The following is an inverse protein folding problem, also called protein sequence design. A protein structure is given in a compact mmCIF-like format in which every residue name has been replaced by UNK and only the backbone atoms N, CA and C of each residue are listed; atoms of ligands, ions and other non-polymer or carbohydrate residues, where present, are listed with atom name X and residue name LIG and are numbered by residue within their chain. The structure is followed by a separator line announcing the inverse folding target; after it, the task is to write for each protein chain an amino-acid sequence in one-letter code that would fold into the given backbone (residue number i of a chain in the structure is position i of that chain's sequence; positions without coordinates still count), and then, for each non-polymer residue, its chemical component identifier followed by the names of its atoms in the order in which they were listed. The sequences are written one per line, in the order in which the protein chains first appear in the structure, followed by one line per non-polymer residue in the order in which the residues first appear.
data_IF_416475449296
#
_entry.id   IF_416475449296
#
_cell.length_a   1.000
_cell.length_b   1.000
_cell.length_c   1.000
_cell.angle_alpha   90.00
_cell.angle_beta   90.00
_cell.angle_gamma   90.00
#
_symmetry.space_group_name_H-M   'P 1'
#
loop_
_entity.id
_entity.type
_entity.pdbx_description
1 polymer ?
#
# COMPACT_ATOMS: atom_id res chain seq x y z
N UNK A 1 -4.22 31.57 15.61
CA UNK A 1 -4.85 30.50 13.84
C UNK A 1 -2.81 29.94 14.04
N UNK A 2 -2.88 28.85 14.82
CA UNK A 2 -2.33 26.98 14.89
C UNK A 2 -2.31 26.60 13.56
N UNK A 3 -1.33 26.40 13.38
CA UNK A 3 -1.12 25.56 11.76
C UNK A 3 -1.73 24.29 12.44
N UNK A 4 -2.33 23.32 11.88
CA UNK A 4 -2.59 21.95 12.35
C UNK A 4 -1.62 21.09 12.43
N UNK A 5 -1.13 20.60 13.25
CA UNK A 5 0.09 20.08 13.53
C UNK A 5 0.43 18.85 12.21
N UNK A 6 1.38 18.90 11.79
CA UNK A 6 1.59 17.43 11.04
C UNK A 6 1.50 16.01 12.32
N UNK A 7 0.68 15.32 12.44
CA UNK A 7 0.65 14.47 12.70
C UNK A 7 1.51 13.32 12.01
N UNK A 8 2.55 13.08 12.26
CA UNK A 8 3.29 12.18 12.45
C UNK A 8 2.55 10.90 12.03
N UNK A 9 2.47 10.59 10.98
CA UNK A 9 2.08 9.13 10.18
C UNK A 9 2.90 8.30 11.10
N UNK A 10 2.06 7.55 12.07
CA UNK A 10 2.37 6.63 12.55
C UNK A 10 2.87 5.89 11.63
N UNK A 11 4.07 5.53 11.43
CA UNK A 11 4.32 3.94 10.02
C UNK A 11 4.12 2.54 10.77
N UNK A 12 2.76 2.64 10.07
CA UNK A 12 1.81 1.69 10.75
C UNK A 12 3.16 0.42 9.77
N UNK A 13 3.22 -0.66 10.91
CA UNK A 13 4.00 -1.90 9.90
C UNK A 13 3.31 -2.39 8.18
N UNK A 14 3.42 -2.52 7.50
CA UNK A 14 3.27 -3.13 6.43
C UNK A 14 2.76 -4.33 7.19
N UNK A 15 1.67 -4.33 7.67
CA UNK A 15 1.24 -5.79 7.79
C UNK A 15 0.67 -6.23 6.04
N UNK A 16 1.93 -6.94 5.07
CA UNK A 16 1.52 -7.47 3.97
C UNK A 16 -0.07 -7.95 4.21
N UNK A 17 -0.91 -7.21 3.13
CA UNK A 17 -2.09 -7.78 2.86
C UNK A 17 -2.00 -8.88 2.66
N UNK A 18 -2.58 -10.00 4.00
CA UNK A 18 -2.70 -11.92 3.65
C UNK A 18 -3.28 -11.68 2.43
N UNK A 19 -2.47 -12.01 1.06
CA UNK A 19 -2.79 -12.47 -0.10
C UNK A 19 -3.11 -13.65 0.03
N UNK A 20 -4.92 -14.02 0.60
CA UNK A 20 -5.15 -14.97 0.81
C UNK A 20 -5.64 -15.55 -0.48
N UNK A 21 -5.10 -17.18 -0.78
CA UNK A 21 -5.99 -17.55 -2.00
C UNK A 21 -7.19 -16.78 -2.57
N UNK A 22 -7.74 -15.96 -2.94
CA UNK A 22 -8.69 -16.33 -3.84
C UNK A 22 -8.98 -16.61 -5.19
N UNK A 23 -10.61 -16.97 -6.01
CA UNK A 23 -10.80 -17.59 -7.07
C UNK A 23 -9.86 -16.76 -7.94
N UNK A 24 -9.16 -15.66 -7.86
CA UNK A 24 -8.54 -15.15 -9.39
C UNK A 24 -6.68 -14.95 -9.06
N UNK A 25 -6.36 -15.86 -7.46
CA UNK A 25 -4.93 -15.33 -7.33
C UNK A 25 -3.78 -15.87 -8.19
N UNK A 26 -4.09 -16.99 -8.57
CA UNK A 26 -3.17 -17.07 -10.11
C UNK A 26 -3.51 -16.25 -10.84
N UNK A 27 -3.79 -15.67 -11.25
CA UNK A 27 -3.39 -14.90 -12.15
C UNK A 27 -2.79 -13.23 -11.92
N UNK A 28 -1.61 -13.52 -13.35
CA UNK A 28 -0.07 -12.63 -12.99
C UNK A 28 -0.11 -11.81 -14.00
N UNK A 29 -1.33 -11.51 -14.79
CA UNK A 29 -1.02 -10.81 -15.92
C UNK A 29 -1.90 -10.85 -16.94
N UNK A 30 -1.83 -10.51 -18.20
CA UNK A 30 -2.93 -10.54 -19.32
C UNK A 30 -1.99 -11.66 -20.10
N UNK A 31 -0.91 -12.39 -20.24
CA UNK A 31 0.02 -13.79 -20.96
C UNK A 31 0.00 -12.91 -22.47
N UNK A 32 0.34 -12.10 -22.89
CA UNK A 32 0.59 -11.37 -23.59
C UNK A 32 1.97 -11.29 -24.09
N UNK A 33 2.56 -11.19 -25.83
CA UNK A 33 3.81 -11.39 -25.73
C UNK A 33 3.93 -10.01 -27.00
N UNK A 34 5.54 -9.24 -27.13
CA UNK A 34 5.77 -8.12 -27.20
C UNK A 34 4.81 -7.58 -28.11
N UNK A 35 4.44 -8.14 -29.33
CA UNK A 35 3.57 -7.84 -30.33
C UNK A 35 1.87 -7.82 -30.07
N UNK A 36 1.19 -7.86 -28.60
CA UNK A 36 0.35 -8.08 -27.94
C UNK A 36 -0.40 -9.40 -28.56
N UNK A 37 0.01 -10.31 -28.62
CA UNK A 37 -0.80 -11.26 -29.01
C UNK A 37 -0.81 -12.43 -27.92
N UNK A 38 -2.45 -13.12 -27.42
CA UNK A 38 -2.78 -13.72 -26.67
C UNK A 38 -1.96 -14.86 -26.61
N UNK A 39 -0.71 -15.57 -25.53
CA UNK A 39 -0.54 -16.68 -25.58
C UNK A 39 -1.49 -17.73 -25.13
N UNK A 40 -1.63 -19.19 -25.47
CA UNK A 40 -2.88 -19.64 -25.36
C UNK A 40 -2.95 -20.23 -23.96
N UNK A 41 -1.80 -20.15 -23.15
CA UNK A 41 -1.38 -20.12 -21.87
C UNK A 41 -0.41 -19.59 -21.43
N UNK A 42 -0.97 -18.72 -20.46
CA UNK A 42 0.16 -17.61 -20.17
C UNK A 42 0.16 -16.29 -18.68
N UNK A 43 0.45 -16.71 -17.97
CA UNK A 43 0.79 -15.74 -16.46
C UNK A 43 -0.46 -15.93 -15.75
N UNK A 44 -1.11 -17.36 -15.47
CA UNK A 44 -2.46 -17.69 -14.98
C UNK A 44 -3.81 -17.60 -15.93
N UNK A 45 -3.69 -16.92 -17.09
CA UNK A 45 -4.35 -16.76 -18.11
C UNK A 45 -4.61 -18.37 -19.24
N UNK A 46 -5.76 -18.33 -19.41
CA UNK A 46 -5.70 -19.64 -20.26
C UNK A 46 -7.36 -19.82 -21.31
N UNK A 47 -6.88 -19.72 -22.67
CA UNK A 47 -8.16 -18.78 -23.14
C UNK A 47 -8.03 -17.43 -23.99
N UNK A 48 -9.43 -17.37 -24.37
CA UNK A 48 -10.08 -16.06 -24.33
C UNK A 48 -8.95 -15.04 -25.05
N UNK A 49 -8.17 -15.51 -26.64
CA UNK A 49 -7.57 -14.71 -26.83
C UNK A 49 -8.11 -13.76 -27.62
N UNK A 50 -9.18 -13.29 -28.68
CA UNK A 50 -9.82 -12.06 -28.24
C UNK A 50 -9.52 -11.00 -27.58
N UNK A 51 -10.33 -11.21 -26.38
CA UNK A 51 -10.49 -10.94 -25.28
C UNK A 51 -9.07 -10.41 -24.63
N UNK A 52 -8.36 -10.86 -24.44
CA UNK A 52 -6.99 -10.68 -23.84
C UNK A 52 -6.09 -9.62 -24.86
N UNK A 53 -5.92 -10.01 -25.59
CA UNK A 53 -5.44 -8.94 -26.87
C UNK A 53 -6.28 -7.47 -26.90
N UNK A 54 -7.93 -7.06 -26.87
CA UNK A 54 -8.17 -6.51 -26.57
C UNK A 54 -7.80 -5.73 -25.30
N UNK A 55 -7.79 -6.15 -24.38
CA UNK A 55 -7.39 -5.71 -23.21
C UNK A 55 -6.00 -5.34 -23.07
N UNK A 56 -4.79 -6.10 -24.11
CA UNK A 56 -3.75 -5.24 -24.17
C UNK A 56 -3.51 -4.21 -24.79
N UNK A 57 -4.03 -3.80 -25.87
CA UNK A 57 -4.11 -2.55 -26.99
C UNK A 57 -4.61 -1.72 -25.86
N UNK A 58 -6.01 -1.59 -25.00
CA UNK A 58 -6.15 -0.82 -24.01
C UNK A 58 -4.96 -0.71 -22.98
N UNK A 59 -4.63 -1.77 -22.32
CA UNK A 59 -2.97 -1.42 -21.92
C UNK A 59 -2.83 -0.89 -21.90
N UNK A 60 -1.98 -0.47 -23.04
CA UNK A 60 -0.83 0.18 -23.59
C UNK A 60 -1.15 1.67 -24.22
N UNK A 61 -2.31 1.66 -24.57
CA UNK A 61 -3.40 3.22 -24.85
C UNK A 61 -2.91 3.61 -23.49
N UNK A 62 -3.32 3.04 -22.44
CA UNK A 62 -3.74 3.66 -20.82
C UNK A 62 -2.18 3.78 -20.45
N UNK A 63 -0.75 3.09 -20.96
CA UNK A 63 0.36 3.64 -20.46
C UNK A 63 1.06 4.79 -20.77
N UNK A 64 0.43 5.10 -22.53
CA UNK A 64 0.96 5.98 -22.83
C UNK A 64 -0.07 7.18 -22.95
N UNK A 65 -0.85 7.01 -21.83
CA UNK A 65 -2.05 7.93 -21.40
C UNK A 65 -2.67 8.69 -22.33
N UNK A 66 -3.15 8.30 -23.51
CA UNK A 66 -4.10 8.57 -24.73
C UNK A 66 -5.52 8.33 -24.37
N UNK A 67 -5.79 7.67 -23.15
CA UNK A 67 -7.60 7.40 -22.63
C UNK A 67 -7.13 7.89 -21.19
N UNK A 68 -7.65 9.16 -21.01
CA UNK A 68 -8.45 9.38 -20.19
C UNK A 68 -9.90 9.63 -20.12
N UNK A 69 -10.68 9.51 -18.86
CA UNK A 69 -11.81 9.30 -18.94
C UNK A 69 -12.85 8.28 -19.61
N UNK A 70 -11.84 7.26 -20.17
CA UNK A 70 -13.37 6.42 -20.84
C UNK A 70 -13.33 5.04 -19.68
N UNK A 71 -14.60 4.92 -20.22
CA UNK A 71 -14.39 3.51 -19.38
C UNK A 71 -15.02 2.10 -20.27
N UNK A 72 -14.05 0.63 -19.61
CA UNK A 72 -14.09 -0.43 -20.69
C UNK A 72 -15.39 -1.34 -20.41
N UNK A 73 -16.08 -1.56 -21.23
CA UNK A 73 -17.45 -2.67 -20.63
C UNK A 73 -17.24 -4.02 -21.12
N UNK A 74 -16.88 -5.29 -20.17
CA UNK A 74 -16.86 -6.09 -20.41
C UNK A 74 -18.35 -7.00 -20.67
N UNK A 75 -19.15 -7.79 -21.62
CA UNK A 75 -19.71 -8.10 -21.74
C UNK A 75 -19.62 -9.66 -22.08
N UNK A 76 -20.10 -10.78 -21.86
CA UNK A 76 -20.32 -11.60 -21.92
C UNK A 76 -21.01 -12.74 -21.12
N UNK A 77 -20.95 -14.54 -20.94
CA UNK A 77 -21.95 -15.11 -20.06
C UNK A 77 -21.27 -15.26 -18.92
N UNK A 78 -22.16 -15.32 -17.84
CA UNK A 78 -21.54 -16.00 -17.22
C UNK A 78 -20.30 -17.42 -16.80
N UNK A 79 -19.40 -16.74 -15.96
CA UNK A 79 -18.07 -17.72 -16.11
C UNK A 79 -17.06 -17.75 -17.01
N UNK A 80 -17.83 -16.32 -18.43
CA UNK A 80 -16.47 -16.54 -19.14
C UNK A 80 -15.14 -15.49 -18.98
N UNK A 81 -14.98 -15.68 -17.79
CA UNK A 81 -13.45 -14.82 -17.00
C UNK A 81 -13.59 -13.28 -17.44
N UNK A 82 -14.43 -12.53 -16.86
CA UNK A 82 -14.39 -10.97 -16.92
C UNK A 82 -13.68 -10.24 -16.17
N UNK A 83 -14.20 -10.78 -14.64
CA UNK A 83 -13.41 -10.62 -13.92
C UNK A 83 -11.84 -10.61 -13.60
N UNK A 84 -11.57 -12.05 -14.44
CA UNK A 84 -10.19 -12.22 -14.45
C UNK A 84 -9.82 -11.67 -15.25
N UNK A 85 -10.33 -11.15 -16.54
CA UNK A 85 -9.37 -10.27 -17.46
C UNK A 85 -9.33 -8.34 -16.77
N UNK A 86 -10.34 -8.06 -16.50
CA UNK A 86 -9.93 -6.85 -15.29
C UNK A 86 -8.96 -7.14 -14.37
N UNK A 87 -8.75 -8.19 -13.98
CA UNK A 87 -7.66 -8.23 -12.27
C UNK A 87 -6.13 -8.62 -13.09
N UNK A 88 -6.38 -9.24 -14.41
CA UNK A 88 -4.47 -9.69 -15.58
C UNK A 88 -4.55 -7.93 -15.86
N UNK A 89 -5.87 -7.10 -16.52
CA UNK A 89 -5.35 -5.84 -16.86
C UNK A 89 -4.59 -5.31 -15.04
N UNK A 90 -4.76 -5.05 -14.13
CA UNK A 90 -4.42 -4.59 -13.08
C UNK A 90 -3.24 -4.95 -12.69
N UNK A 91 -3.19 -6.11 -12.89
CA UNK A 91 -1.92 -6.93 -12.53
C UNK A 91 -0.69 -6.63 -13.29
N UNK A 92 -0.80 -6.26 -14.96
CA UNK A 92 -0.11 -5.49 -16.10
C UNK A 92 0.01 -4.12 -15.50
N UNK A 93 -0.49 -3.70 -14.83
CA UNK A 93 -0.47 -1.77 -15.10
C UNK A 93 1.00 -1.93 -14.02
N UNK A 94 1.11 -2.75 -12.88
CA UNK A 94 1.50 -2.57 -11.51
C UNK A 94 1.62 -3.36 -10.44
N UNK A 95 2.48 -4.16 -9.79
CA UNK A 95 2.14 -4.68 -8.18
C UNK A 95 1.11 -3.12 -7.58
N UNK A 96 1.64 -2.18 -7.88
CA UNK A 96 1.79 -1.31 -6.66
C UNK A 96 0.27 -0.26 -7.43
N UNK A 97 -0.05 -0.89 -8.26
CA UNK A 97 -1.17 0.01 -8.84
C UNK A 97 -2.55 -0.49 -7.96
N UNK A 98 -3.74 0.27 -7.66
CA UNK A 98 -4.74 0.46 -6.79
C UNK A 98 -5.48 -0.12 -7.94
N UNK A 99 -6.50 -1.71 -7.32
CA UNK A 99 -6.75 -2.40 -7.72
C UNK A 99 -8.66 -2.40 -6.66
N UNK A 100 -9.44 -1.96 -7.17
CA UNK A 100 -10.95 -1.94 -6.47
C UNK A 100 -11.95 -2.53 -7.28
N UNK A 101 -12.31 -3.71 -6.47
CA UNK A 101 -13.74 -4.31 -7.50
C UNK A 101 -14.73 -4.27 -6.65
N UNK A 102 -15.67 -3.79 -6.95
CA UNK A 102 -17.42 -3.75 -6.37
C UNK A 102 -18.39 -4.40 -7.23
N UNK A 103 -19.49 -5.10 -6.54
CA UNK A 103 -20.41 -5.43 -7.42
C UNK A 103 -21.78 -4.48 -7.08
N UNK A 104 -22.16 -4.11 -8.32
CA UNK A 104 -23.29 -2.86 -8.77
C UNK A 104 -24.01 -3.11 -7.04
N UNK A 105 -24.30 -3.96 -7.10
CA UNK A 105 -25.46 -4.22 -5.69
C UNK A 105 -24.77 -3.68 -4.52
N UNK A 106 -23.59 -3.69 -4.48
CA UNK A 106 -22.83 -3.14 -3.30
C UNK A 106 -22.92 -1.84 -2.68
N UNK A 107 -23.83 -1.21 -3.71
CA UNK A 107 -23.51 0.42 -3.53
C UNK A 107 -25.09 0.65 -2.89
N UNK A 108 -25.79 -0.34 -2.78
CA UNK A 108 -26.95 0.13 -2.19
C UNK A 108 -27.06 -0.63 -0.78
N UNK A 109 -26.78 0.85 0.45
CA UNK A 109 -26.18 0.92 1.69
C UNK A 109 -27.56 1.22 2.04
N UNK A 110 -27.69 1.14 3.40
CA UNK A 110 -28.11 2.07 4.79
C UNK A 110 -27.68 3.23 5.01
N UNK A 111 -26.26 2.57 5.22
CA UNK A 111 -25.18 3.34 6.14
C UNK A 111 -25.37 4.78 5.38
N UNK A 112 -25.08 4.43 3.92
CA UNK A 112 -24.18 5.73 3.27
C UNK A 112 -25.46 5.86 1.88
N UNK A 113 -24.71 7.22 1.45
CA UNK A 113 -25.81 7.15 0.19
C UNK A 113 -24.79 6.56 -1.00
N UNK A 114 -25.33 6.12 -2.50
CA UNK A 114 -25.09 5.39 -3.47
C UNK A 114 -24.08 6.22 -3.90
N UNK A 115 -24.03 7.10 -4.05
CA UNK A 115 -23.13 8.57 -4.56
C UNK A 115 -21.92 8.46 -3.26
N UNK A 116 -21.98 8.54 -2.37
CA UNK A 116 -20.57 8.06 -1.44
C UNK A 116 -20.25 7.25 -1.77
N UNK A 117 -20.57 5.89 -1.67
CA UNK A 117 -20.22 4.54 -2.10
C UNK A 117 -19.32 4.77 -3.08
N UNK A 118 -19.57 5.29 -4.37
CA UNK A 118 -19.05 5.43 -5.54
C UNK A 118 -18.31 6.21 -5.58
N UNK A 119 -18.32 7.47 -4.56
CA UNK A 119 -16.80 8.25 -4.20
C UNK A 119 -15.96 7.90 -3.72
N UNK A 120 -16.18 6.91 -2.64
CA UNK A 120 -15.18 6.05 -2.01
C UNK A 120 -14.44 4.88 -3.27
N UNK A 121 -15.40 4.35 -3.91
CA UNK A 121 -14.63 3.51 -4.53
C UNK A 121 -13.66 3.77 -6.03
N UNK A 122 -13.87 5.71 -6.02
CA UNK A 122 -12.99 5.58 -7.08
C UNK A 122 -11.74 6.30 -6.16
N UNK A 123 -11.99 7.14 -5.23
CA UNK A 123 -11.08 7.92 -4.22
C UNK A 123 -10.28 6.23 -3.54
N UNK A 124 -10.77 5.66 -4.07
CA UNK A 124 -9.77 3.59 -3.51
C UNK A 124 -9.10 3.63 -4.57
N UNK A 125 -9.26 3.52 -5.80
CA UNK A 125 -8.76 3.56 -7.20
C UNK A 125 -7.79 4.36 -7.47
N UNK A 126 -7.35 5.76 -7.01
CA UNK A 126 -6.72 6.41 -6.99
C UNK A 126 -5.16 6.24 -6.01
N UNK A 127 -4.20 5.84 -6.59
CA UNK A 127 -2.85 5.75 -5.80
C UNK A 127 -2.16 7.10 -5.49
N UNK A 128 -1.52 7.25 -4.23
CA UNK A 128 -0.32 8.64 -4.16
C UNK A 128 1.02 7.78 -3.29
N UNK A 129 1.48 7.82 -4.52
CA UNK A 129 2.99 6.99 -4.18
C UNK A 129 3.78 8.19 -3.62
N UNK A 130 4.24 7.87 -2.32
CA UNK A 130 5.04 9.67 -1.72
C UNK A 130 6.22 8.63 -1.71
N UNK A 131 6.76 9.39 -2.24
CA UNK A 131 8.71 9.47 -1.61
C UNK A 131 9.16 10.05 -0.94
N UNK A 132 9.86 9.00 0.35
CA UNK A 132 10.46 9.73 1.54
C UNK A 132 12.04 9.54 1.46
N UNK A 133 12.87 10.23 1.14
CA UNK A 133 14.35 9.68 2.54
C UNK A 133 14.06 9.38 3.71
N UNK A 134 14.26 8.38 3.97
CA UNK A 134 14.86 8.04 5.60
C UNK A 134 15.97 7.35 5.88
N UNK A 135 16.75 7.93 6.73
CA UNK A 135 18.00 7.77 7.19
C UNK A 135 17.82 6.70 8.32
N UNK A 136 18.31 5.29 8.11
CA UNK A 136 18.53 4.41 8.83
C UNK A 136 20.24 4.26 9.50
N UNK A 137 20.02 3.37 10.86
CA UNK A 137 21.17 3.05 11.57
C UNK A 137 20.99 1.34 11.12
N UNK A 138 21.94 0.43 10.45
CA UNK A 138 21.97 -0.82 10.57
C UNK A 138 23.19 -1.48 10.93
N UNK A 139 23.09 -1.85 11.67
CA UNK A 139 24.13 -2.93 12.58
C UNK A 139 23.79 -4.11 13.12
N UNK A 140 25.16 -4.54 13.75
CA UNK A 140 25.36 -5.65 14.57
C UNK A 140 25.43 -5.41 15.67
N UNK A 141 24.39 -5.58 16.98
CA UNK A 141 24.67 -4.84 18.85
C UNK A 141 26.10 -6.46 18.87
N UNK A 142 26.59 -5.41 19.28
CA UNK A 142 28.18 -5.72 19.96
C UNK A 142 27.35 -6.21 21.59
N UNK A 143 27.15 -4.88 22.22
CA UNK A 143 26.82 -4.76 23.57
C UNK A 143 25.85 -3.54 23.85
N UNK A 144 25.31 -3.64 24.76
CA UNK A 144 24.01 -2.94 25.39
C UNK A 144 24.34 -2.75 26.77
N UNK A 145 24.92 -1.39 27.62
CA UNK A 145 25.06 -0.96 28.43
C UNK A 145 23.74 0.04 29.11
N UNK A 146 22.98 -0.08 30.31
CA UNK A 146 22.02 0.83 30.71
C UNK A 146 22.13 0.91 32.20
N UNK A 147 22.21 1.92 32.52
CA UNK A 147 22.76 2.77 33.27
C UNK A 147 21.26 2.75 34.40
N UNK A 148 21.10 2.23 35.31
CA UNK A 148 20.03 2.77 36.14
C UNK A 148 20.16 3.30 37.09
N UNK A 149 19.42 4.55 37.75
CA UNK A 149 19.94 4.63 38.94
C UNK A 149 19.21 3.82 40.32
N UNK A 150 20.23 4.17 40.97
CA UNK A 150 19.79 2.96 42.33
C UNK A 150 18.44 3.30 43.11
N UNK A 151 17.88 4.13 43.07
CA UNK A 151 16.29 4.57 44.00
C UNK A 151 15.63 4.14 43.01
N UNK A 152 15.66 4.18 41.44
CA UNK A 152 14.60 3.66 40.69
C UNK A 152 13.99 4.89 40.14
N UNK A 153 13.93 6.29 40.19
CA UNK A 153 13.63 7.16 40.09
C UNK A 153 14.64 7.87 39.69
N UNK A 154 14.73 7.85 38.15
CA UNK A 154 15.35 8.72 37.17
C UNK A 154 15.34 8.60 35.95
N UNK A 155 16.23 8.96 35.14
CA UNK A 155 16.38 9.02 33.42
C UNK A 155 17.28 8.13 33.58
N UNK A 156 16.29 6.91 32.71
CA UNK A 156 17.67 5.63 32.21
C UNK A 156 18.29 6.22 30.65
N UNK A 157 19.88 6.20 31.00
CA UNK A 157 21.12 6.47 30.56
C UNK A 157 21.36 5.25 29.86
N UNK A 158 21.93 5.02 28.50
CA UNK A 158 22.32 3.76 27.84
C UNK A 158 23.68 4.04 27.21
N UNK A 159 24.36 2.95 26.73
CA UNK A 159 25.14 3.40 25.50
C UNK A 159 24.87 1.71 25.27
N UNK A 160 25.14 2.09 23.80
CA UNK A 160 25.16 0.94 22.85
C UNK A 160 26.02 0.70 21.76
N UNK A 161 26.71 -0.31 21.39
CA UNK A 161 28.14 -0.77 20.63
C UNK A 161 27.30 -1.47 19.65
N UNK A 162 27.08 -0.52 18.24
CA UNK A 162 27.10 -1.19 16.84
C UNK A 162 28.11 -1.88 15.99
N UNK A 163 28.00 -2.37 15.36
CA UNK A 163 29.49 -2.91 14.39
C UNK A 163 28.76 -3.34 12.89
N UNK A 164 29.32 -2.76 11.69
CA UNK A 164 29.33 -3.51 10.59
C UNK A 164 30.44 -4.38 10.23
N UNK A 165 30.52 -4.76 9.21
CA UNK A 165 31.60 -4.88 8.67
C UNK A 165 32.91 -3.97 8.65
N UNK A 166 32.94 -2.88 7.83
CA UNK A 166 33.85 -1.61 7.79
C UNK A 166 34.22 -0.83 9.13
N UNK A 167 32.85 -0.91 10.06
CA UNK A 167 33.00 0.30 11.20
C UNK A 167 32.36 -0.26 12.39
N UNK A 168 32.47 0.03 13.42
CA UNK A 168 32.10 0.21 14.81
C UNK A 168 31.97 1.38 15.84
N UNK A 169 31.27 1.75 16.28
CA UNK A 169 31.10 2.82 16.85
C UNK A 169 29.93 2.56 17.94
N UNK A 170 29.65 3.66 19.24
CA UNK A 170 29.22 3.32 19.90
C UNK A 170 28.10 4.90 19.90
N UNK A 171 26.60 4.74 20.18
CA UNK A 171 25.50 5.50 19.99
C UNK A 171 25.31 5.71 21.95
N UNK A 172 25.01 6.96 22.47
CA UNK A 172 24.65 7.42 23.79
C UNK A 172 22.82 6.87 23.44
N UNK A 173 22.40 6.06 24.55
CA UNK A 173 20.41 5.88 24.42
C UNK A 173 20.28 6.51 25.40
N UNK A 174 19.22 7.69 24.96
CA UNK A 174 18.28 8.08 25.12
C UNK A 174 16.80 7.27 26.21
N UNK A 175 16.30 7.90 27.52
CA UNK A 175 15.31 7.08 27.39
C UNK A 175 14.09 6.27 26.94
N UNK A 176 13.82 6.91 25.60
CA UNK A 176 12.85 6.80 24.68
C UNK A 176 13.26 5.46 23.87
N UNK A 177 14.93 5.44 23.53
CA UNK A 177 15.36 4.44 22.85
C UNK A 177 15.79 2.93 23.41
N UNK A 178 15.69 3.24 24.76
CA UNK A 178 16.09 2.38 25.85
C UNK A 178 14.73 1.54 26.11
N UNK A 179 13.79 2.34 26.03
CA UNK A 179 12.45 1.58 26.15
C UNK A 179 11.85 0.80 24.99
N UNK A 180 12.45 1.30 23.87
CA UNK A 180 12.26 0.69 22.44
C UNK A 180 13.06 -0.93 22.13
N UNK A 181 14.12 -0.45 22.95
CA UNK A 181 15.06 -1.63 22.93
C UNK A 181 14.50 -3.05 23.63
N UNK A 182 14.02 -2.65 25.34
CA UNK A 182 13.51 -3.37 26.05
C UNK A 182 12.24 -4.11 25.45
N UNK A 183 11.43 -3.53 25.04
CA UNK A 183 9.91 -3.58 23.92
C UNK A 183 10.15 -4.27 23.26
N UNK A 184 11.20 -4.45 22.34
CA UNK A 184 11.73 -5.32 21.01
C UNK A 184 12.73 -6.42 21.45
N UNK A 185 12.88 -6.48 22.83
CA UNK A 185 13.78 -7.45 23.76
C UNK A 185 15.31 -7.76 22.75
N UNK A 186 15.64 -6.57 22.56
CA UNK A 186 17.10 -6.58 21.53
C UNK A 186 18.00 -6.82 22.80
N UNK A 187 19.20 -8.12 21.83
CA UNK A 187 19.93 -8.49 22.75
C UNK A 187 21.71 -8.68 21.94
N UNK A 188 22.40 -8.63 22.37
CA UNK A 188 23.87 -8.60 22.06
C UNK A 188 23.61 -10.07 21.12
N UNK A 189 24.30 -9.29 19.85
CA UNK A 189 24.47 -11.00 18.56
C UNK A 189 23.04 -10.29 17.57
N UNK A 190 22.04 -9.59 18.12
CA UNK A 190 20.94 -9.40 17.15
C UNK A 190 21.45 -8.15 15.94
N UNK A 191 21.08 -8.35 14.80
CA UNK A 191 21.08 -7.38 14.11
C UNK A 191 19.70 -6.69 13.82
N UNK A 192 20.03 -4.98 14.19
CA UNK A 192 19.03 -3.98 14.21
C UNK A 192 19.09 -3.02 13.01
N UNK A 193 17.81 -2.33 12.72
CA UNK A 193 18.16 -1.29 11.49
C UNK A 193 16.66 -0.54 12.70
N UNK A 194 17.36 0.56 13.14
CA UNK A 194 17.16 2.19 13.82
C UNK A 194 16.64 3.08 12.50
N UNK A 195 15.19 3.26 12.60
CA UNK A 195 14.83 4.73 12.20
C UNK A 195 15.40 5.87 12.39
N UNK A 196 15.95 6.64 12.21
CA UNK A 196 16.54 7.70 12.93
C UNK A 196 15.69 9.06 13.18
N UNK A 197 14.40 8.92 12.30
CA UNK A 197 13.41 10.08 12.80
C UNK A 197 12.42 9.67 13.10
N UNK A 198 11.88 8.31 13.11
CA UNK A 198 10.76 7.53 14.18
C UNK A 198 11.22 7.03 15.12
N UNK A 199 12.74 6.89 14.86
CA UNK A 199 12.80 6.34 16.51
C UNK A 199 12.68 4.85 16.96
N UNK A 200 11.95 4.33 15.79
CA UNK A 200 11.40 2.94 15.35
C UNK A 200 12.35 1.81 15.07
N UNK A 201 12.78 0.88 16.59
CA UNK A 201 13.51 -0.42 16.19
C UNK A 201 13.20 -1.77 15.40
N UNK A 202 13.58 -2.46 14.73
CA UNK A 202 12.98 -3.50 13.99
C UNK A 202 14.74 -4.57 13.91
N UNK A 203 14.23 -5.46 15.02
CA UNK A 203 14.51 -6.36 14.92
C UNK A 203 14.96 -7.36 13.44
N UNK A 204 15.74 -6.90 12.64
CA UNK A 204 15.83 -7.95 11.38
C UNK A 204 16.34 -9.58 11.28
N UNK A 205 17.35 -9.77 12.46
CA UNK A 205 17.92 -10.97 12.80
C UNK A 205 19.08 -11.22 13.96
N UNK A 206 19.30 -12.40 13.81
CA UNK A 206 20.39 -13.09 14.91
C UNK A 206 21.59 -13.07 13.61
N UNK A 207 22.98 -12.41 14.59
CA UNK A 207 24.48 -12.71 13.10
C UNK A 207 24.48 -14.05 13.46
N UNK A 208 25.18 -14.58 12.92
CA UNK A 208 26.00 -15.92 12.76
C UNK A 208 26.70 -15.81 13.60
N UNK A 209 27.61 -15.54 13.76
CA UNK A 209 28.92 -15.72 14.70
C UNK A 209 28.37 -15.63 16.16
N UNK A 210 27.99 -15.07 16.39
CA UNK A 210 26.83 -15.53 17.80
C UNK A 210 26.45 -16.46 18.19
N UNK A 211 26.03 -17.52 16.68
CA UNK A 211 24.33 -18.57 17.06
C UNK A 211 25.66 -19.47 18.10
N UNK A 212 26.39 -19.61 18.50
CA UNK A 212 26.38 -20.66 18.78
C UNK A 212 26.46 -20.56 20.63
N UNK A 213 26.58 -19.01 20.71
CA UNK A 213 27.14 -18.79 22.50
C UNK A 213 25.43 -19.21 23.65
N UNK A 214 24.58 -19.35 22.62
CA UNK A 214 23.18 -19.42 23.25
C UNK A 214 21.84 -20.59 22.77
N UNK A 215 22.87 -22.21 24.01
CA UNK A 215 21.79 -23.51 24.00
C UNK A 215 20.65 -22.92 24.07
N UNK A 216 19.16 -22.14 24.35
CA UNK A 216 18.28 -22.35 24.65
C UNK A 216 17.94 -21.68 23.55
N UNK A 217 17.81 -21.91 21.75
CA UNK A 217 16.95 -20.77 20.99
C UNK A 217 15.85 -21.34 20.37
N UNK A 218 15.07 -20.53 20.69
CA UNK A 218 13.65 -20.12 20.02
C UNK A 218 13.50 -21.05 18.98
N UNK A 219 12.70 -21.53 18.13
CA UNK A 219 12.54 -22.35 17.04
C UNK A 219 11.63 -21.39 15.54
N UNK A 220 12.23 -20.36 16.25
CA UNK A 220 11.98 -18.64 15.14
C UNK A 220 12.91 -17.82 14.79
N UNK A 221 14.00 -18.23 15.31
CA UNK A 221 15.65 -17.26 15.28
C UNK A 221 15.74 -17.26 14.03
N UNK A 222 15.46 -16.27 13.06
CA UNK A 222 16.11 -15.59 12.36
C UNK A 222 17.45 -15.16 12.16
N UNK A 223 18.19 -15.96 11.45
CA UNK A 223 19.89 -15.61 11.15
C UNK A 223 20.11 -14.79 9.76
N UNK A 224 20.74 -13.65 10.07
CA UNK A 224 20.89 -12.41 8.87
C UNK A 224 22.61 -12.77 9.32
N UNK A 225 23.37 -12.23 8.15
CA UNK A 225 24.42 -11.77 7.81
C UNK A 225 25.09 -9.82 8.61
N UNK A 226 26.14 -9.94 9.29
CA UNK A 226 26.70 -8.82 9.53
C UNK A 226 26.33 -8.11 8.36
N UNK A 227 25.65 -7.06 8.97
CA UNK A 227 25.34 -5.76 7.69
C UNK A 227 27.11 -5.04 6.99
N UNK A 228 27.26 -5.04 5.65
CA UNK A 228 28.50 -4.26 5.45
C UNK A 228 28.09 -2.89 4.92
N UNK A 229 29.10 -2.17 4.87
CA UNK A 229 29.20 -0.76 4.72
C UNK A 229 29.18 -0.21 6.24
N UNK A 230 28.68 1.50 5.39
CA UNK A 230 28.65 2.47 6.37
C UNK A 230 27.11 1.77 7.72
N UNK A 231 27.37 2.39 8.90
CA UNK A 231 25.99 1.94 9.81
C UNK A 231 24.94 3.12 9.10
N UNK A 232 25.14 4.16 8.77
CA UNK A 232 24.11 5.06 8.51
C UNK A 232 23.81 5.09 7.45
N UNK A 233 22.88 4.65 6.59
CA UNK A 233 22.44 4.57 5.33
C UNK A 233 21.25 5.64 4.77
N UNK A 234 21.26 6.11 3.59
CA UNK A 234 20.02 6.72 3.37
C UNK A 234 19.49 5.38 2.31
N UNK A 235 18.11 5.37 2.99
CA UNK A 235 17.24 4.81 1.86
C UNK A 235 15.69 5.56 1.32
N UNK A 236 15.37 5.69 -0.07
CA UNK A 236 14.08 6.08 -0.54
C UNK A 236 13.29 4.95 -0.10
N UNK A 237 12.43 5.38 0.51
CA UNK A 237 10.84 4.23 0.96
C UNK A 237 10.42 5.05 0.17
N UNK A 238 9.34 4.17 -0.67
CA UNK A 238 8.12 4.20 -1.28
C UNK A 238 6.96 3.78 -0.50
N UNK A 239 6.26 4.99 -0.63
CA UNK A 239 4.57 4.16 -0.06
C UNK A 239 3.64 4.77 -1.16
N UNK A 240 2.31 4.01 -0.94
CA UNK A 240 1.54 3.84 -1.93
C UNK A 240 0.63 3.80 -0.96
N UNK A 241 -0.57 4.58 -1.31
CA UNK A 241 -1.66 4.77 -0.17
C UNK A 241 -2.64 5.53 -1.09
N UNK A 242 -3.70 5.09 -0.54
CA UNK A 242 -4.85 5.45 -1.61
C UNK A 242 -5.73 7.04 -1.23
N UNK A 243 -6.33 7.50 -2.44
CA UNK A 243 -6.68 9.23 -1.60
C UNK A 243 -8.00 8.72 -1.04
N UNK A 244 -8.59 7.66 -0.29
CA UNK A 244 -9.87 7.37 0.83
C UNK A 244 -9.11 6.90 1.79
N UNK A 245 -7.91 5.85 1.71
CA UNK A 245 -7.07 5.90 2.70
C UNK A 245 -6.47 7.43 3.71
N UNK A 246 -6.14 8.76 3.09
CA UNK A 246 -6.07 9.66 3.55
C UNK A 246 -6.90 10.85 4.05
N UNK A 247 -8.40 10.42 3.13
CA UNK A 247 -9.71 10.99 3.39
C UNK A 247 -9.83 10.53 4.61
N UNK A 248 -9.89 8.91 4.97
CA UNK A 248 -10.50 8.29 6.57
C UNK A 248 -9.92 8.73 7.21
N UNK A 249 -8.30 9.21 7.46
CA UNK A 249 -7.49 9.32 8.39
C UNK A 249 -7.94 10.96 8.49
N UNK A 250 -7.78 11.69 7.97
CA UNK A 250 -7.54 12.91 7.96
C UNK A 250 -9.40 13.44 8.58
N UNK A 251 -10.04 12.35 8.29
CA UNK A 251 -11.83 12.92 8.43
C UNK A 251 -11.96 12.66 10.24
N UNK A 252 -11.57 11.69 11.15
CA UNK A 252 -11.78 11.64 12.42
C UNK A 252 -10.13 11.74 13.37
N UNK A 253 -10.52 11.65 14.51
CA UNK A 253 -9.56 11.90 15.20
C UNK A 253 -8.61 10.17 15.57
N UNK A 254 -9.62 8.93 15.29
CA UNK A 254 -9.30 7.84 15.07
C UNK A 254 -9.38 7.09 13.49
N UNK A 255 -9.50 7.99 12.89
CA UNK A 255 -9.84 7.97 11.30
C UNK A 255 -9.32 6.81 10.99
N UNK A 256 -7.87 6.30 11.77
CA UNK A 256 -6.89 4.72 10.91
C UNK A 256 -7.78 3.68 11.84
N UNK A 257 -8.60 3.59 13.03
CA UNK A 257 -9.06 2.36 13.15
C UNK A 257 -10.20 2.10 12.20
N UNK A 258 -10.99 3.29 11.88
CA UNK A 258 -12.11 3.11 10.67
C UNK A 258 -11.86 2.01 9.54
N UNK A 259 -10.36 2.30 9.18
CA UNK A 259 -9.94 1.54 7.58
C UNK A 259 -10.45 0.10 8.33
N UNK A 260 -10.30 -0.08 9.40
CA UNK A 260 -10.43 -2.02 9.84
C UNK A 260 -11.92 -2.05 10.29
N UNK A 261 -12.38 -1.25 11.05
CA UNK A 261 -14.22 -1.22 10.74
C UNK A 261 -14.90 -1.50 10.11
N UNK A 262 -14.55 -1.07 9.12
CA UNK A 262 -15.67 -0.48 7.83
C UNK A 262 -16.32 0.28 8.12
N UNK A 263 -16.63 1.04 9.40
CA UNK A 263 -17.26 2.05 9.92
C UNK A 263 -16.91 3.47 9.13
N UNK A 264 -16.08 3.78 8.10
CA UNK A 264 -15.81 4.99 7.76
C UNK A 264 -17.27 6.10 7.41
N UNK A 265 -18.38 5.79 7.55
CA UNK A 265 -19.52 6.66 7.36
C UNK A 265 -19.21 8.02 5.90
N UNK A 266 -19.98 8.92 6.06
CA UNK A 266 -19.97 9.47 4.87
C UNK A 266 -18.72 10.58 5.29
N UNK A 267 -17.74 11.22 4.37
CA UNK A 267 -17.04 12.43 4.57
C UNK A 267 -17.06 13.29 4.02
N UNK A 268 -17.16 14.23 4.96
CA UNK A 268 -17.14 15.75 4.31
C UNK A 268 -16.35 15.62 2.88
N UNK A 269 -17.34 17.00 1.78
CA UNK A 269 -16.52 17.17 0.56
C UNK A 269 -15.47 18.58 0.83
N UNK A 270 -15.47 19.54 1.82
CA UNK A 270 -14.63 20.12 2.62
C UNK A 270 -12.85 19.22 2.87
N UNK A 271 -13.46 18.22 3.46
CA UNK A 271 -11.92 17.16 3.95
C UNK A 271 -11.45 16.85 2.22
N UNK A 272 -12.27 16.68 1.74
CA UNK A 272 -11.79 15.98 0.33
C UNK A 272 -11.24 17.11 -0.79
N UNK A 273 -11.68 17.99 -0.50
CA UNK A 273 -10.90 19.68 -1.43
C UNK A 273 -9.65 19.77 -1.01
N UNK A 274 -9.48 19.79 0.55
CA UNK A 274 -8.31 20.21 1.08
C UNK A 274 -7.48 18.78 0.70
N UNK A 275 -7.71 17.74 0.75
CA UNK A 275 -7.03 16.57 0.19
C UNK A 275 -6.40 16.66 -1.03
N UNK A 276 -7.10 17.49 -2.18
CA UNK A 276 -7.10 17.25 -3.12
C UNK A 276 -5.94 18.12 -3.46
N UNK A 277 -6.34 19.61 -2.73
CA UNK A 277 -5.61 20.46 -3.07
C UNK A 277 -3.76 19.97 -2.49
N UNK A 278 -3.63 19.47 -1.13
CA UNK A 278 -2.71 19.08 -0.69
C UNK A 278 -1.90 18.01 -1.65
N UNK A 279 -2.99 17.13 -2.11
CA UNK A 279 -2.21 16.48 -3.12
C UNK A 279 -1.61 16.97 -4.50
N UNK A 280 -2.16 18.02 -5.11
CA UNK A 280 -1.94 18.63 -6.11
C UNK A 280 -0.58 19.17 -5.26
N UNK A 281 -0.59 19.91 -4.43
CA UNK A 281 0.91 20.47 -3.81
C UNK A 281 1.74 19.57 -3.48
N UNK A 282 2.03 18.60 -3.28
CA UNK A 282 3.12 16.97 -3.15
C UNK A 282 3.27 16.95 -4.53
N UNK A 283 2.16 16.97 -5.81
CA UNK A 283 2.61 16.65 -6.91
C UNK A 283 3.40 18.22 -7.87
N UNK A 284 3.33 18.84 -7.46
CA UNK A 284 4.21 20.28 -7.79
C UNK A 284 5.51 20.24 -7.29
N UNK A 285 5.80 19.69 -6.00
CA UNK A 285 6.84 19.60 -5.41
C UNK A 285 7.44 18.70 -5.72
N UNK A 286 7.03 17.73 -6.21
CA UNK A 286 7.96 16.36 -6.70
C UNK A 286 8.12 15.58 -5.74
N UNK A 287 7.06 15.21 -4.68
CA UNK A 287 7.05 14.87 -2.92
C UNK A 287 6.30 13.75 -3.82
N UNK A 288 5.47 13.75 -4.26
CA UNK A 288 4.38 12.52 -4.51
C UNK A 288 3.80 12.41 -6.26
N UNK A 289 3.59 11.30 -6.52
CA UNK A 289 3.56 11.09 -7.89
C UNK A 289 1.39 9.96 -7.43
N UNK A 290 0.99 10.60 -8.62
CA UNK A 290 -0.49 9.89 -8.52
C UNK A 290 -0.21 8.79 -9.71
N UNK A 291 -0.88 7.96 -8.51
CA UNK A 291 -1.17 6.67 -9.50
C UNK A 291 -2.36 6.06 -9.78
N UNK A 292 -2.84 6.15 -10.94
CA UNK A 292 -3.85 5.88 -11.58
C UNK A 292 -4.65 4.53 -11.26
N UNK A 293 -5.18 3.75 -10.47
CA UNK A 293 -5.27 2.55 -10.96
C UNK A 293 -6.99 2.43 -11.35
N UNK A 294 -7.30 1.00 -11.19
CA UNK A 294 -8.42 0.33 -11.97
C UNK A 294 -9.94 0.15 -10.78
N UNK A 295 -11.07 0.99 -11.10
CA UNK A 295 -12.09 0.69 -10.42
C UNK A 295 -13.35 -0.65 -11.43
N UNK A 296 -13.00 -2.21 -10.90
CA UNK A 296 -13.84 -2.65 -11.84
C UNK A 296 -15.41 -2.95 -10.80
N UNK A 297 -16.34 -2.74 -11.83
CA UNK A 297 -17.48 -2.74 -11.17
C UNK A 297 -18.55 -3.98 -12.07
N UNK A 298 -18.30 -5.30 -11.05
CA UNK A 298 -19.30 -6.20 -11.57
C UNK A 298 -21.09 -6.04 -11.65
N UNK A 299 -21.67 -6.76 -12.31
CA UNK A 299 -23.05 -6.89 -12.74
C UNK A 299 -23.34 -5.60 -12.45
N UNK A 300 -22.95 -4.44 -13.60
CA UNK A 300 -23.03 -2.75 -13.94
C UNK A 300 -24.94 -2.86 -13.88
N UNK A 301 -25.36 -3.74 -14.61
CA UNK A 301 -26.80 -3.74 -15.63
C UNK A 301 -27.66 -3.64 -13.69
N UNK A 302 -27.28 -3.79 -12.68
CA UNK A 302 -27.88 -3.42 -11.49
C UNK A 302 -27.68 -2.10 -10.80
N UNK A 303 -26.95 -1.34 -11.13
CA UNK A 303 -26.84 0.34 -10.97
C UNK A 303 -28.04 0.98 -11.77
N UNK A 304 -28.33 2.13 -11.38
CA UNK A 304 -29.40 2.62 -11.40
C UNK A 304 -28.93 3.98 -12.36
N UNK A 305 -30.03 4.84 -12.78
CA UNK A 305 -29.30 6.21 -14.06
C UNK A 305 -28.50 7.12 -13.17
N UNK A 306 -29.17 7.49 -11.51
CA UNK A 306 -28.32 8.46 -11.25
C UNK A 306 -26.76 7.65 -10.69
N UNK A 307 -26.45 6.93 -10.38
CA UNK A 307 -25.16 6.56 -10.46
C UNK A 307 -24.17 6.39 -11.90
N UNK A 308 -25.04 6.34 -13.29
CA UNK A 308 -24.47 6.45 -14.75
C UNK A 308 -23.98 7.86 -14.48
N UNK A 309 -25.34 8.83 -14.15
CA UNK A 309 -25.12 10.34 -14.47
C UNK A 309 -24.01 10.89 -13.70
N UNK A 310 -23.60 10.26 -12.14
CA UNK A 310 -22.49 10.13 -11.51
C UNK A 310 -21.31 9.44 -12.25
N UNK A 311 -21.15 8.46 -12.61
CA UNK A 311 -19.87 8.09 -13.03
C UNK A 311 -19.58 8.69 -14.22
N UNK A 312 -20.26 9.31 -15.46
CA UNK A 312 -19.75 10.28 -16.44
C UNK A 312 -19.11 11.59 -16.09
N UNK A 313 -19.93 12.21 -15.03
CA UNK A 313 -19.70 13.11 -14.06
C UNK A 313 -17.96 12.91 -13.50
N UNK A 314 -17.99 11.87 -12.79
CA UNK A 314 -16.12 11.49 -12.18
C UNK A 314 -15.44 11.08 -13.24
N UNK A 315 -15.75 10.46 -14.46
CA UNK A 315 -14.95 10.02 -15.50
C UNK A 315 -14.29 11.53 -16.42
N UNK A 316 -14.67 12.64 -16.41
CA UNK A 316 -14.33 14.13 -17.19
C UNK A 316 -12.93 14.36 -16.36
N UNK A 317 -12.52 13.71 -14.87
CA UNK A 317 -11.47 14.42 -14.23
C UNK A 317 -10.61 13.13 -14.47
N UNK A 318 -9.25 14.46 -14.54
CA UNK A 318 -7.98 14.18 -15.10
C UNK A 318 -7.52 12.89 -14.29
N UNK A 319 -7.93 12.70 -13.26
CA UNK A 319 -7.26 12.31 -11.92
C UNK A 319 -8.31 10.63 -12.13
N UNK A 320 -9.13 10.53 -12.99
CA UNK A 320 -9.95 9.32 -12.56
C UNK A 320 -9.57 8.21 -13.27
N UNK A 321 -9.48 6.60 -12.27
CA UNK A 321 -9.28 5.85 -12.34
C UNK A 321 -9.38 4.90 -13.82
N UNK A 322 -8.84 4.03 -14.49
CA UNK A 322 -9.86 2.68 -15.39
C UNK A 322 -10.82 2.56 -15.06
N UNK A 323 -11.72 3.17 -15.63
CA UNK A 323 -13.60 2.37 -15.17
C UNK A 323 -13.59 0.70 -15.96
N UNK A 324 -13.96 0.01 -15.34
CA UNK A 324 -14.08 -1.55 -16.19
C UNK A 324 -15.29 -2.00 -15.43
N UNK A 325 -16.27 -2.00 -16.34
CA UNK A 325 -17.64 -2.38 -16.11
C UNK A 325 -17.83 -4.07 -16.59
N UNK A 326 -18.64 -4.81 -16.05
CA UNK A 326 -18.72 -5.94 -16.21
C UNK A 326 -20.31 -6.21 -16.49
N UNK A 327 -21.01 -6.55 -17.40
CA UNK A 327 -22.39 -7.23 -17.28
C UNK A 327 -22.23 -8.96 -18.17
N UNK A 328 -23.61 -9.51 -17.30
CA UNK A 328 -23.71 -10.69 -17.74
C UNK A 328 -25.01 -10.60 -18.37
N UNK A 329 -25.82 -9.80 -18.48
CA UNK A 329 -27.47 -9.83 -18.65
C UNK A 329 -27.46 -9.03 -20.57
N UNK A 330 -27.65 -9.34 -21.76
CA UNK A 330 -27.93 -8.38 -22.99
C UNK A 330 -29.33 -8.12 -22.90
N UNK A 331 -29.59 -7.16 -23.68
CA UNK A 331 -31.24 -7.54 -24.64
C UNK A 331 -31.43 -8.41 -25.58
N UNK A 332 -31.98 -9.50 -25.44
CA UNK A 332 -32.00 -10.45 -26.72
C UNK A 332 -33.32 -9.68 -27.23
N UNK A 333 -32.71 -9.58 -28.75
CA UNK A 333 -34.09 -8.97 -29.74
C UNK A 333 -34.87 -10.11 -30.16
#
# INVERSE_FOLDING_TARGET
MDAPSTAQVQQVREITRIERIGAHSHIRGLGLNDSLEARAVSQGMVGQLKARRAAGLILEMIKEGKIAGRALLIAGQPGTGKTAIAMGIAQALGSDTPFTAMSGSEIFSLEMSKTEALTQAFRRSIGVRIKEEAEFIEGEVVEIQIDRPATGTGAKIGKMTLKTTEMETIYDLGQKMIEALTKEKVQAGDVIAIDKASGKISRLGRSFTRAKDYDAMGPQTKFVQCPEGELQKRKEVVHTVTLHEIDVINSRSQGFLALFSGDTGEIKSEVREQINDKVAEWREEGKAEIVPGVLFIDEVHMLDIECFSFLNRALESDMAPILIMATNRGITK
#
